data_IF_524635178709
#
_entry.id   IF_524635178709
#
_cell.length_a   1.000
_cell.length_b   1.000
_cell.length_c   1.000
_cell.angle_alpha   90.00
_cell.angle_beta   90.00
_cell.angle_gamma   90.00
#
_symmetry.space_group_name_H-M   'P 1'
#
loop_
_entity.id
_entity.type
_entity.pdbx_description
1 polymer ?
#
# COMPACT_ATOMS: atom_id res chain seq x y z
N UNK A 1 11.55 -0.57 -20.54
CA UNK A 1 11.16 0.74 -19.82
C UNK A 1 10.08 0.99 -20.24
N UNK A 2 9.02 0.63 -19.25
CA UNK A 2 7.48 0.94 -18.54
C UNK A 2 6.91 2.55 -19.32
N UNK A 3 6.48 2.71 -19.74
CA UNK A 3 5.90 3.98 -20.44
C UNK A 3 4.48 4.53 -19.28
N UNK A 4 4.35 5.19 -18.36
CA UNK A 4 3.66 5.30 -17.17
C UNK A 4 2.86 6.26 -18.19
N UNK A 5 2.66 6.84 -18.93
CA UNK A 5 1.64 7.47 -19.62
C UNK A 5 1.26 6.52 -20.84
N UNK A 6 1.38 5.45 -21.28
CA UNK A 6 0.79 4.81 -22.07
C UNK A 6 -0.53 4.23 -21.38
N UNK A 7 -1.55 4.12 -22.15
CA UNK A 7 -2.96 3.35 -21.26
C UNK A 7 -2.72 2.28 -21.58
N UNK A 8 -3.38 0.75 -20.95
CA UNK A 8 -3.06 -0.56 -20.85
C UNK A 8 -4.74 -0.98 -20.86
N UNK A 9 -5.53 -1.87 -21.08
CA UNK A 9 -6.67 -2.27 -21.85
C UNK A 9 -6.86 -3.31 -20.38
N UNK A 10 -7.70 -2.70 -19.49
CA UNK A 10 -7.82 -3.66 -18.58
C UNK A 10 -9.48 -4.39 -18.61
N UNK A 11 -9.62 -5.33 -18.27
CA UNK A 11 -11.27 -6.16 -18.35
C UNK A 11 -11.46 -6.66 -16.92
N UNK A 12 -12.66 -5.82 -16.34
CA UNK A 12 -12.94 -6.29 -15.12
C UNK A 12 -13.03 -7.46 -15.37
N UNK A 13 -12.77 -8.38 -13.93
CA UNK A 13 -12.70 -10.11 -13.81
C UNK A 13 -13.83 -9.95 -12.87
N UNK A 14 -13.73 -9.59 -11.42
CA UNK A 14 -14.65 -9.92 -10.67
C UNK A 14 -15.00 -8.58 -9.73
N UNK A 15 -16.23 -7.88 -8.80
CA UNK A 15 -16.60 -7.71 -8.39
C UNK A 15 -17.31 -7.34 -7.34
N UNK A 16 -16.86 -7.50 -5.99
CA UNK A 16 -17.28 -7.27 -4.81
C UNK A 16 -17.55 -5.89 -3.91
N UNK A 17 -19.14 -6.20 -3.30
CA UNK A 17 -19.39 -5.04 -2.52
C UNK A 17 -18.73 -5.23 -1.55
N UNK A 18 -17.88 -3.94 -0.64
CA UNK A 18 -16.60 -4.28 0.56
C UNK A 18 -17.68 -4.23 1.98
N UNK A 19 -17.84 -2.65 1.49
CA UNK A 19 -19.01 -1.90 2.33
C UNK A 19 -19.85 -0.92 1.97
N UNK A 20 -21.00 -0.19 2.91
CA UNK A 20 -21.79 0.77 2.08
C UNK A 20 -21.04 1.44 0.92
N UNK A 21 -22.04 1.53 -0.29
CA UNK A 21 -20.98 2.55 -1.19
C UNK A 21 -19.57 2.41 -1.95
N UNK A 22 -19.11 0.97 -1.24
CA UNK A 22 -17.61 0.73 -1.71
C UNK A 22 -17.70 -0.76 -2.50
N UNK A 23 -17.11 -0.79 -3.47
CA UNK A 23 -16.98 -1.79 -4.76
C UNK A 23 -15.62 -2.40 -4.72
N UNK A 24 -15.02 -3.80 -4.37
CA UNK A 24 -13.75 -3.50 -5.09
C UNK A 24 -13.57 -4.42 -6.21
N UNK A 25 -13.10 -4.37 -7.01
CA UNK A 25 -12.95 -4.68 -8.22
C UNK A 25 -11.47 -5.47 -8.63
N UNK A 26 -11.54 -6.24 -9.70
CA UNK A 26 -10.18 -7.24 -9.52
C UNK A 26 -10.13 -7.08 -11.92
N UNK A 27 -9.25 -6.26 -11.73
CA UNK A 27 -9.30 -6.22 -13.32
C UNK A 27 -7.88 -6.36 -13.62
N UNK A 28 -8.40 -7.62 -14.97
CA UNK A 28 -7.25 -8.29 -15.92
C UNK A 28 -6.74 -7.72 -17.18
N UNK A 29 -5.38 -7.34 -16.76
CA UNK A 29 -4.23 -6.15 -18.37
C UNK A 29 -4.20 -7.11 -19.34
N UNK A 30 -3.96 -6.28 -20.40
CA UNK A 30 -3.62 -7.03 -21.64
C UNK A 30 -1.78 -7.13 -21.42
N UNK A 31 -1.19 -6.49 -20.87
CA UNK A 31 -0.16 -6.50 -20.47
C UNK A 31 0.73 -6.52 -19.19
N UNK A 32 1.70 -6.88 -19.07
CA UNK A 32 2.29 -7.03 -17.41
C UNK A 32 2.82 -5.40 -16.52
N UNK A 33 2.21 -5.32 -15.75
CA UNK A 33 1.88 -4.43 -15.31
C UNK A 33 2.88 -4.45 -13.62
N UNK A 34 3.99 -3.96 -13.15
CA UNK A 34 4.47 -4.06 -11.90
C UNK A 34 3.84 -2.87 -11.48
N UNK A 35 3.70 -2.57 -10.02
CA UNK A 35 3.41 -1.73 -9.03
C UNK A 35 4.03 -2.10 -7.31
N UNK A 36 4.16 -1.38 -6.50
CA UNK A 36 4.84 -1.36 -5.52
C UNK A 36 3.91 -0.53 -4.55
N UNK A 37 3.82 -0.94 -3.00
CA UNK A 37 3.36 -0.66 -1.77
C UNK A 37 2.98 0.92 -2.10
N UNK A 38 2.33 1.91 -1.87
CA UNK A 38 2.57 3.09 -1.86
C UNK A 38 2.41 3.78 -2.96
N UNK A 39 2.42 3.26 -4.43
CA UNK A 39 2.41 3.66 -5.48
C UNK A 39 0.40 3.70 -5.81
N UNK A 40 0.31 4.76 -6.85
CA UNK A 40 -0.86 4.75 -7.56
C UNK A 40 -1.03 4.38 -8.60
N UNK A 41 -2.34 4.58 -9.20
CA UNK A 41 -2.38 4.27 -10.89
C UNK A 41 -3.60 5.17 -11.26
N UNK A 42 -3.79 5.20 -12.16
CA UNK A 42 -4.98 6.52 -12.79
C UNK A 42 -5.99 5.16 -13.63
N UNK A 43 -7.00 5.16 -13.12
CA UNK A 43 -7.89 4.62 -13.94
C UNK A 43 -8.91 5.45 -14.68
N UNK A 44 -9.03 5.30 -16.00
CA UNK A 44 -10.17 6.16 -17.20
C UNK A 44 -11.31 4.91 -17.84
N UNK A 45 -12.44 5.74 -17.94
CA UNK A 45 -13.23 5.41 -19.02
C UNK A 45 -13.54 6.09 -19.59
N UNK A 46 -13.82 5.88 -20.69
CA UNK A 46 -14.20 6.58 -22.09
C UNK A 46 -15.26 7.69 -21.53
N UNK A 47 -15.01 8.81 -22.20
CA UNK A 47 -16.24 9.63 -21.93
C UNK A 47 -17.04 9.95 -20.11
N UNK A 48 -16.31 9.06 -19.02
CA UNK A 48 -16.42 9.57 -18.11
C UNK A 48 -14.87 9.96 -17.18
N UNK A 49 -14.15 10.21 -17.71
CA UNK A 49 -12.79 11.13 -17.01
C UNK A 49 -11.51 9.74 -16.75
N UNK A 50 -10.81 10.09 -15.27
CA UNK A 50 -9.72 9.36 -15.06
C UNK A 50 -9.80 9.66 -13.58
N UNK A 51 -8.96 9.06 -12.71
CA UNK A 51 -9.01 9.25 -11.38
C UNK A 51 -7.80 8.66 -11.02
N UNK A 52 -7.21 9.40 -9.80
CA UNK A 52 -5.83 8.32 -8.95
C UNK A 52 -6.85 7.49 -8.07
N UNK A 53 -6.04 5.87 -8.18
CA UNK A 53 -6.76 4.90 -7.37
C UNK A 53 -5.36 4.29 -6.45
N UNK A 54 -5.21 3.97 -5.16
CA UNK A 54 -4.16 3.37 -4.70
C UNK A 54 -4.67 1.50 -5.39
N UNK A 55 -3.90 0.77 -5.90
CA UNK A 55 -3.91 -0.74 -5.74
C UNK A 55 -3.89 -1.46 -4.29
N UNK A 56 -4.79 -2.10 -3.73
CA UNK A 56 -5.08 -2.80 -2.62
C UNK A 56 -4.95 -4.12 -2.82
N UNK A 57 -4.54 -4.68 -3.86
CA UNK A 57 -4.38 -6.88 -4.06
C UNK A 57 -2.90 -7.02 -3.78
N UNK A 58 -2.67 -8.16 -3.97
CA UNK A 58 -1.52 -8.61 -3.90
C UNK A 58 -0.98 -8.29 -5.28
N UNK A 59 0.35 -8.28 -5.25
CA UNK A 59 1.13 -7.94 -6.67
C UNK A 59 1.93 -9.27 -6.70
N UNK A 60 1.79 -10.15 -6.59
CA UNK A 60 2.19 -11.47 -7.03
C UNK A 60 2.45 -11.27 -8.61
N UNK A 61 0.41 -11.39 -9.42
CA UNK A 61 0.45 -11.74 -10.61
C UNK A 61 0.60 -10.44 -11.33
N UNK A 62 1.49 -10.39 -12.06
CA UNK A 62 1.49 -8.90 -12.75
C UNK A 62 0.95 -8.41 -13.80
N UNK A 63 -0.15 -9.26 -14.04
CA UNK A 63 -1.38 -8.68 -14.74
C UNK A 63 -2.96 -9.11 -14.39
N UNK A 64 -3.00 -8.22 -12.69
CA UNK A 64 -4.07 -8.24 -12.30
C UNK A 64 -3.35 -7.26 -11.31
N UNK A 65 -4.65 -6.33 -11.13
CA UNK A 65 -4.72 -5.03 -10.41
C UNK A 65 -6.14 -5.37 -9.32
N UNK A 66 -6.19 -4.86 -8.48
CA UNK A 66 -7.11 -4.60 -7.02
C UNK A 66 -7.65 -3.78 -6.80
N UNK A 67 -8.60 -2.84 -7.13
CA UNK A 67 -9.14 -1.80 -6.36
C UNK A 67 -10.45 -1.67 -6.02
N UNK A 68 -9.82 -1.23 -4.60
CA UNK A 68 -11.39 -1.05 -3.87
C UNK A 68 -11.44 0.46 -3.86
N UNK A 69 -12.68 0.72 -4.27
CA UNK A 69 -13.13 2.03 -4.59
C UNK A 69 -14.94 2.63 -4.55
N UNK A 70 -14.72 3.94 -3.80
CA UNK A 70 -16.09 4.33 -3.54
C UNK A 70 -16.97 5.53 -4.78
N UNK A 71 -17.82 4.88 -4.23
CA UNK A 71 -18.90 5.81 -5.20
C UNK A 71 -18.89 7.16 -4.41
N UNK A 72 -18.68 7.84 -5.77
CA UNK A 72 -18.41 10.12 -4.85
C UNK A 72 -18.89 10.12 -6.33
N UNK A 73 -18.60 10.05 -7.56
CA UNK A 73 -19.02 11.11 -8.75
C UNK A 73 -18.66 10.13 -9.52
N UNK A 74 -18.85 11.61 -11.30
CA UNK A 74 -19.17 10.82 -12.17
C UNK A 74 -18.62 9.76 -12.88
N UNK A 75 -17.12 9.79 -12.77
CA UNK A 75 -16.48 8.55 -12.93
C UNK A 75 -16.62 7.47 -12.22
N UNK A 76 -16.66 7.30 -11.26
CA UNK A 76 -16.31 5.93 -9.85
C UNK A 76 -18.31 6.03 -10.10
N UNK A 77 -19.20 6.52 -10.23
CA UNK A 77 -20.61 6.15 -10.31
C UNK A 77 -21.20 5.39 -11.88
N UNK A 78 -19.97 5.52 -12.64
CA UNK A 78 -20.04 4.65 -13.89
C UNK A 78 -19.40 3.13 -13.63
N UNK A 79 -18.10 3.67 -12.71
CA UNK A 79 -17.50 2.05 -12.63
C UNK A 79 -17.95 1.49 -11.70
N UNK A 80 -18.96 1.75 -10.83
CA UNK A 80 -20.10 0.77 -9.97
C UNK A 80 -21.08 0.01 -10.89
N UNK A 81 -21.79 0.66 -12.06
CA UNK A 81 -22.93 0.51 -12.73
C UNK A 81 -22.03 -0.55 -13.44
N UNK A 82 -20.43 -0.83 -13.85
CA UNK A 82 -20.21 -1.66 -14.67
C UNK A 82 -20.29 -2.92 -14.38
N UNK A 83 -20.10 -3.92 -15.33
CA UNK A 83 -20.16 -4.98 -15.02
C UNK A 83 -18.74 -5.92 -15.75
N UNK A 84 -18.70 -7.56 -14.93
CA UNK A 84 -17.79 -8.05 -14.96
C UNK A 84 -17.62 -8.59 -16.81
N UNK A 85 -16.66 -8.30 -17.68
CA UNK A 85 -16.73 -8.03 -18.92
C UNK A 85 -16.13 -7.46 -19.68
N UNK A 86 -16.73 -5.83 -18.70
CA UNK A 86 -16.51 -4.33 -19.38
C UNK A 86 -15.16 -4.25 -19.07
N UNK A 87 -14.96 -3.42 -19.74
CA UNK A 87 -13.24 -2.46 -20.35
C UNK A 87 -12.72 -1.47 -19.31
N UNK A 88 -11.85 -1.37 -18.73
CA UNK A 88 -11.45 0.23 -18.41
C UNK A 88 -9.66 0.06 -18.80
N UNK A 89 -9.15 1.43 -18.69
CA UNK A 89 -8.12 2.05 -19.43
C UNK A 89 -6.97 2.12 -17.45
N UNK A 90 -6.29 1.65 -18.12
CA UNK A 90 -5.39 2.01 -16.35
C UNK A 90 -3.62 2.83 -17.03
N UNK A 91 -3.31 3.32 -16.39
CA UNK A 91 -2.18 4.39 -16.12
C UNK A 91 -1.28 4.01 -15.01
N UNK A 92 0.21 4.39 -15.46
CA UNK A 92 1.41 4.14 -14.47
C UNK A 92 2.13 2.97 -14.36
N UNK A 93 2.77 2.35 -12.97
CA UNK A 93 2.57 2.91 -11.54
C UNK A 93 2.95 4.72 -11.32
N UNK A 94 2.39 5.69 -10.56
CA UNK A 94 3.08 6.70 -10.19
C UNK A 94 3.21 6.34 -9.07
N UNK A 95 4.32 8.09 -8.84
CA UNK A 95 5.16 7.78 -7.09
C UNK A 95 6.23 6.52 -7.02
N UNK A 96 7.27 6.80 -5.69
CA UNK A 96 8.13 6.11 -6.16
C UNK A 96 7.97 4.94 -4.73
N UNK A 97 6.05 4.76 -4.09
CA UNK A 97 6.20 3.80 -3.57
C UNK A 97 7.05 4.10 -2.20
N UNK A 98 6.56 3.23 -0.65
CA UNK A 98 7.36 3.19 0.42
C UNK A 98 8.65 2.93 0.18
N UNK A 99 9.57 3.48 1.21
CA UNK A 99 10.82 3.44 1.30
C UNK A 99 11.56 1.87 2.16
N UNK A 100 10.27 0.52 1.76
CA UNK A 100 10.51 -0.77 2.08
C UNK A 100 11.93 -1.23 1.84
N UNK A 101 12.94 -0.50 1.03
CA UNK A 101 14.74 -1.23 1.14
C UNK A 101 15.43 -0.96 2.66
N UNK A 102 15.06 0.44 3.11
CA UNK A 102 15.54 0.02 4.26
C UNK A 102 15.05 -0.15 5.57
N UNK A 103 13.93 -2.04 5.12
CA UNK A 103 14.09 -2.44 5.78
C UNK A 103 15.40 -3.76 5.43
N UNK A 104 15.39 -4.07 3.82
CA UNK A 104 16.13 -4.99 3.90
C UNK A 104 17.86 -4.90 3.58
N UNK A 105 18.06 -3.33 2.83
CA UNK A 105 19.62 -3.38 3.08
C UNK A 105 20.74 -3.48 4.92
N UNK A 106 20.45 -4.68 5.36
CA UNK A 106 21.07 -4.90 6.72
C UNK A 106 22.46 -6.17 6.40
N UNK A 107 23.06 -6.32 4.89
CA UNK A 107 24.05 -6.55 5.20
C UNK A 107 25.51 -6.17 5.70
N UNK A 108 25.80 -6.53 6.88
CA UNK A 108 27.30 -5.76 8.03
C UNK A 108 28.20 -5.86 7.25
N UNK A 109 28.37 -4.77 6.20
CA UNK A 109 30.53 -5.19 5.92
C UNK A 109 30.78 -4.99 7.84
N UNK A 110 31.65 -5.86 7.73
CA UNK A 110 32.51 -6.59 8.93
C UNK A 110 33.26 -4.53 8.94
N UNK A 111 33.31 -3.94 10.31
CA UNK A 111 33.95 -3.27 10.73
C UNK A 111 35.51 -2.71 10.62
N UNK A 112 35.98 -2.76 8.75
CA UNK A 112 37.01 -2.48 8.84
C UNK A 112 37.52 -1.65 9.09
N UNK A 113 37.72 -0.99 10.38
CA UNK A 113 38.53 0.02 10.66
C UNK A 113 38.35 1.47 9.68
N UNK A 114 37.32 2.23 10.13
CA UNK A 114 37.32 3.16 9.73
C UNK A 114 37.52 4.63 10.72
N UNK A 115 38.71 4.27 11.18
CA UNK A 115 39.55 5.35 12.37
C UNK A 115 40.86 5.84 11.77
N UNK A 116 41.45 4.92 10.42
CA UNK A 116 42.78 6.14 9.88
C UNK A 116 42.03 6.45 8.73
N UNK A 117 41.41 7.46 8.22
CA UNK A 117 41.88 8.58 6.70
C UNK A 117 40.89 9.94 7.21
N UNK A 118 41.41 10.20 8.03
CA UNK A 118 41.57 12.17 8.05
C UNK A 118 42.61 12.45 7.28
N UNK A 119 42.74 12.60 6.13
CA UNK A 119 43.89 13.30 5.48
C UNK A 119 43.28 14.74 5.44
N UNK A 120 43.64 15.78 6.06
CA UNK A 120 43.47 17.33 5.60
C UNK A 120 43.82 17.78 4.58
N UNK A 121 43.28 18.05 3.75
CA UNK A 121 43.15 18.39 2.11
C UNK A 121 44.36 19.96 2.41
N UNK A 122 45.54 19.95 1.27
CA UNK A 122 45.91 21.33 1.65
C UNK A 122 45.68 22.89 1.20
N UNK A 123 44.76 22.37 1.18
CA UNK A 123 43.51 23.99 1.34
C UNK A 123 43.12 24.13 2.35
N UNK A 124 42.61 23.38 3.47
CA UNK A 124 41.61 23.30 4.87
C UNK A 124 40.36 23.43 4.19
N UNK A 125 39.99 22.56 3.47
CA UNK A 125 38.56 22.34 3.29
C UNK A 125 38.59 20.66 3.78
N UNK A 126 37.22 20.13 4.22
CA UNK A 126 37.05 18.80 4.70
C UNK A 126 36.46 18.31 3.39
N UNK A 127 36.58 17.38 2.36
CA UNK A 127 35.82 16.86 1.79
C UNK A 127 35.24 15.79 2.54
N UNK A 128 33.77 15.60 2.76
CA UNK A 128 33.39 14.41 3.26
C UNK A 128 32.67 14.00 2.21
N UNK A 129 33.03 12.07 2.17
CA UNK A 129 32.53 11.69 1.22
C UNK A 129 31.30 11.51 1.95
N UNK A 130 30.11 11.69 0.77
CA UNK A 130 28.80 11.16 1.39
C UNK A 130 28.19 9.93 0.69
N UNK A 131 29.04 8.99 1.26
CA UNK A 131 28.98 7.49 1.47
C UNK A 131 28.84 7.07 3.13
N UNK A 132 29.30 7.99 3.82
CA UNK A 132 29.14 7.96 5.23
C UNK A 132 28.22 8.27 5.71
N UNK A 133 26.98 8.13 5.50
CA UNK A 133 25.72 8.28 6.78
C UNK A 133 25.69 6.85 7.40
N UNK A 134 25.27 7.21 8.94
CA UNK A 134 25.41 6.56 9.83
C UNK A 134 24.17 5.22 9.68
N UNK A 135 24.72 4.29 9.38
CA UNK A 135 23.61 3.46 9.16
C UNK A 135 23.05 2.87 10.80
N UNK A 136 21.88 3.17 10.35
CA UNK A 136 20.88 2.90 11.85
C UNK A 136 20.85 1.46 12.13
N UNK A 137 21.47 0.88 13.11
CA UNK A 137 21.30 -0.89 13.10
C UNK A 137 20.17 -1.29 13.96
N UNK A 138 19.25 -0.07 13.86
CA UNK A 138 17.95 -0.34 15.61
C UNK A 138 17.38 -0.62 14.32
N UNK A 139 16.49 -2.35 14.60
CA UNK A 139 15.39 -3.28 14.36
C UNK A 139 14.07 -2.07 13.88
N UNK A 140 14.07 -2.09 13.05
CA UNK A 140 12.30 -1.21 12.19
C UNK A 140 11.47 -1.66 12.50
N UNK A 141 10.08 -1.59 13.32
CA UNK A 141 8.75 -2.09 13.47
C UNK A 141 7.85 -0.75 12.68
N UNK A 142 6.65 -1.49 12.09
CA UNK A 142 5.63 -0.82 11.69
C UNK A 142 4.67 -0.51 12.59
N UNK A 143 4.05 0.45 12.32
CA UNK A 143 3.24 1.35 13.13
C UNK A 143 2.07 2.08 12.05
N UNK A 144 0.90 1.35 12.20
CA UNK A 144 -0.18 1.70 11.00
C UNK A 144 -1.20 2.33 11.84
N UNK A 145 -1.73 3.76 11.79
CA UNK A 145 -2.45 4.45 12.21
C UNK A 145 -3.70 4.69 11.45
N UNK A 146 -4.76 4.49 11.12
CA UNK A 146 -5.61 4.95 9.68
C UNK A 146 -7.35 4.48 10.32
N UNK A 147 -8.09 5.43 9.76
CA UNK A 147 -9.31 5.20 9.81
C UNK A 147 -10.39 5.23 8.12
N UNK A 148 -11.10 4.34 8.12
CA UNK A 148 -11.82 3.91 6.91
C UNK A 148 -11.10 3.38 5.84
N UNK A 149 -11.21 4.28 4.65
CA UNK A 149 -10.60 3.93 3.47
C UNK A 149 -8.86 4.11 3.64
N UNK A 150 -8.80 4.92 4.77
CA UNK A 150 -6.76 4.72 5.29
C UNK A 150 -5.84 3.68 4.86
N UNK A 151 -6.75 2.61 4.73
CA UNK A 151 -6.68 1.02 5.11
C UNK A 151 -6.28 0.55 3.25
N UNK A 152 -7.15 1.03 2.42
CA UNK A 152 -6.84 0.72 0.94
C UNK A 152 -5.55 0.36 0.46
N UNK A 153 -5.01 1.82 0.44
CA UNK A 153 -3.45 1.91 0.18
C UNK A 153 -2.67 1.12 0.39
N UNK A 154 -2.68 0.59 2.09
CA UNK A 154 -1.86 -0.11 3.11
C UNK A 154 -1.81 -1.62 2.94
N UNK A 155 -2.95 -2.01 2.05
CA UNK A 155 -3.59 -3.70 2.02
C UNK A 155 -2.14 -4.18 1.44
N UNK A 156 -1.46 -3.04 0.39
CA UNK A 156 -0.99 -3.83 -0.54
C UNK A 156 0.62 -4.66 0.13
N UNK A 157 0.40 -3.27 1.23
CA UNK A 157 1.57 -4.08 1.81
C UNK A 157 1.52 -5.05 2.64
N UNK A 158 0.74 -5.27 3.23
CA UNK A 158 0.16 -6.25 3.90
C UNK A 158 0.06 -7.35 3.60
N UNK A 159 -0.20 -7.42 2.06
CA UNK A 159 -0.61 -8.72 1.57
C UNK A 159 0.44 -9.66 1.03
N UNK A 160 1.52 -8.53 0.85
CA UNK A 160 3.20 -8.56 -0.21
C UNK A 160 3.85 -9.02 0.87
N UNK A 161 3.97 -8.76 2.34
CA UNK A 161 4.81 -7.81 3.60
C UNK A 161 6.24 -8.95 3.40
N UNK A 162 6.00 -10.49 3.01
CA UNK A 162 7.33 -11.47 3.08
C UNK A 162 8.45 -10.70 1.73
N UNK A 163 7.38 -9.81 0.99
CA UNK A 163 8.67 -9.81 -0.32
C UNK A 163 9.34 -8.07 0.15
N UNK A 164 8.30 -7.53 1.08
CA UNK A 164 9.16 -5.93 1.36
C UNK A 164 9.93 -6.35 2.62
N UNK A 165 9.36 -6.80 3.31
CA UNK A 165 10.06 -6.86 5.17
C UNK A 165 10.71 -8.58 5.47
N UNK A 166 11.67 -7.76 6.47
CA UNK A 166 11.87 -9.12 7.11
C UNK A 166 11.15 -9.73 8.03
N UNK A 167 11.32 -10.87 7.66
CA UNK A 167 10.02 -11.97 8.99
C UNK A 167 10.18 -11.34 10.53
N UNK A 168 11.24 -11.11 10.86
CA UNK A 168 11.16 -9.88 12.32
C UNK A 168 10.60 -8.86 12.33
N UNK A 169 10.01 -8.14 11.26
CA UNK A 169 9.41 -7.00 11.56
C UNK A 169 8.18 -6.87 11.92
N UNK A 170 8.03 -6.48 13.63
CA UNK A 170 6.87 -6.22 13.91
C UNK A 170 5.69 -5.31 13.15
N UNK A 171 4.32 -5.68 13.15
CA UNK A 171 3.65 -5.14 12.66
C UNK A 171 2.19 -4.55 13.89
N UNK A 172 2.37 -3.49 13.88
CA UNK A 172 0.86 -3.02 14.52
C UNK A 172 -0.02 -2.12 13.83
N UNK A 173 -1.67 -2.26 13.90
CA UNK A 173 -2.03 -1.85 13.07
C UNK A 173 -3.23 -0.93 14.36
N UNK A 174 -3.87 0.56 14.35
CA UNK A 174 -4.53 0.97 14.81
C UNK A 174 -5.88 1.12 14.10
N UNK A 175 -6.93 0.40 14.31
CA UNK A 175 -7.74 0.90 12.77
C UNK A 175 -9.37 1.40 13.08
N UNK A 176 -9.31 2.62 12.81
CA UNK A 176 -10.49 3.16 13.57
C UNK A 176 -11.71 3.35 12.18
N UNK A 177 -13.55 2.78 12.70
CA UNK A 177 -13.79 3.40 11.54
C UNK A 177 -15.49 3.65 12.02
N UNK A 178 -16.78 3.79 11.75
CA UNK A 178 -17.66 4.73 12.25
C UNK A 178 -18.52 3.48 13.18
N UNK A 179 -18.80 2.46 12.63
CA UNK A 179 -19.32 1.49 13.42
C UNK A 179 -18.46 0.11 12.38
N UNK A 180 -18.95 -1.06 13.43
CA UNK A 180 -18.57 -2.30 12.41
C UNK A 180 -18.54 -2.66 10.95
N UNK A 181 -19.71 -2.41 10.87
CA UNK A 181 -19.88 -2.40 9.11
C UNK A 181 -18.98 -2.03 8.48
N UNK A 182 -18.37 -0.53 8.90
CA UNK A 182 -17.49 0.36 8.02
C UNK A 182 -16.14 0.11 7.68
N UNK A 183 -15.72 -1.35 8.89
CA UNK A 183 -14.45 -1.73 8.52
C UNK A 183 -14.47 -2.18 7.21
N UNK A 184 -13.17 -2.06 6.43
CA UNK A 184 -12.84 -3.28 5.15
C UNK A 184 -12.16 -3.85 5.08
N UNK A 185 -11.77 -5.09 4.39
CA UNK A 185 -11.24 -6.20 4.49
C UNK A 185 -11.63 -6.80 5.70
N UNK A 186 -12.81 -6.75 6.29
CA UNK A 186 -12.62 -7.86 7.64
C UNK A 186 -12.64 -9.13 7.22
N UNK A 187 -12.52 -9.81 6.07
CA UNK A 187 -12.19 -11.15 6.03
C UNK A 187 -10.65 -11.52 6.32
N UNK A 188 -9.70 -10.55 6.11
CA UNK A 188 -8.20 -10.43 6.28
C UNK A 188 -8.01 -10.23 7.63
N UNK A 189 -8.90 -10.03 8.91
CA UNK A 189 -8.46 -10.06 10.41
C UNK A 189 -7.94 -11.03 11.29
N UNK A 190 -8.88 -12.20 10.71
CA UNK A 190 -8.03 -13.12 11.45
C UNK A 190 -6.66 -13.62 11.03
N UNK A 191 -6.57 -13.57 9.87
CA UNK A 191 -5.73 -13.53 8.72
C UNK A 191 -4.04 -13.05 9.35
N UNK A 192 -4.46 -11.71 9.32
CA UNK A 192 -3.69 -10.60 9.91
C UNK A 192 -2.91 -11.13 11.37
N UNK A 193 -4.09 -11.74 12.29
CA UNK A 193 -3.91 -11.57 13.59
C UNK A 193 -3.02 -13.22 13.68
N UNK A 194 -3.19 -14.08 12.66
CA UNK A 194 -2.36 -15.24 12.63
C UNK A 194 -0.94 -14.64 12.33
N UNK A 195 -0.34 -13.96 11.41
CA UNK A 195 0.40 -13.56 10.48
C UNK A 195 1.12 -13.01 11.74
N UNK A 196 1.05 -12.64 13.02
CA UNK A 196 1.59 -11.86 14.30
C UNK A 196 1.03 -10.45 14.58
N UNK A 197 0.54 -10.09 13.38
CA UNK A 197 -0.07 -8.44 12.80
C UNK A 197 -0.88 -7.89 14.70
N UNK A 198 -0.76 -7.16 15.37
CA UNK A 198 -1.29 -6.79 16.52
C UNK A 198 -2.32 -5.72 16.13
N UNK A 199 -3.38 -5.82 15.69
CA UNK A 199 -4.48 -5.77 15.44
C UNK A 199 -5.45 -4.65 16.51
N UNK A 200 -5.43 -3.82 16.57
CA UNK A 200 -6.65 -2.84 17.29
C UNK A 200 -7.45 -2.21 16.82
N UNK A 201 -8.63 -2.50 17.27
CA UNK A 201 -10.01 -1.72 16.54
C UNK A 201 -10.36 -0.80 17.06
N UNK A 202 -11.21 0.30 16.70
CA UNK A 202 -11.81 0.98 17.25
C UNK A 202 -13.21 1.29 16.79
N UNK A 203 -14.18 1.92 17.22
CA UNK A 203 -15.54 2.56 16.71
C UNK A 203 -15.66 4.09 17.04
N UNK A 204 -15.96 4.89 16.34
CA UNK A 204 -16.56 6.17 16.73
C UNK A 204 -17.77 5.95 18.06
N UNK A 205 -18.71 5.50 17.73
CA UNK A 205 -20.02 5.05 18.73
C UNK A 205 -20.14 3.66 19.13
N UNK A 206 -20.25 3.45 20.39
CA UNK A 206 -20.58 2.59 21.23
C UNK A 206 -21.88 1.83 20.57
N UNK A 207 -21.72 0.17 19.90
CA UNK A 207 -23.32 -0.43 19.76
C UNK A 207 -23.29 -1.67 20.49
N UNK A 208 -24.46 -1.83 20.35
CA UNK A 208 -24.75 -3.22 21.13
C UNK A 208 -23.54 -4.67 20.26
N UNK A 209 -23.25 -5.41 21.02
CA UNK A 209 -22.06 -6.66 20.48
C UNK A 209 -21.07 -5.63 19.91
N UNK A 210 -20.36 -4.56 19.98
CA UNK A 210 -19.12 -4.46 19.97
C UNK A 210 -17.89 -4.76 20.94
N UNK A 211 -17.22 -5.54 21.22
CA UNK A 211 -16.36 -6.09 22.81
C UNK A 211 -14.81 -5.34 22.60
N UNK A 212 -14.69 -4.38 21.67
CA UNK A 212 -13.29 -3.53 21.66
C UNK A 212 -13.10 -2.32 21.45
N UNK A 213 -12.32 -1.25 21.23
CA UNK A 213 -11.98 0.24 21.94
C UNK A 213 -13.49 1.15 21.18
N UNK A 214 -13.51 2.14 21.40
CA UNK A 214 -14.31 2.86 21.12
C UNK A 214 -14.16 4.25 21.43
N UNK A 215 -13.97 5.54 20.45
CA UNK A 215 -13.43 6.07 20.23
C UNK A 215 -12.77 6.26 19.32
N UNK A 216 -12.44 7.34 18.56
CA UNK A 216 -11.75 7.80 17.20
C UNK A 216 -10.04 7.62 17.83
N UNK A 217 -9.30 7.21 16.67
CA UNK A 217 -7.77 6.57 16.17
C UNK A 217 -7.27 7.84 16.13
#
# INVERSE_FOLDING_TARGET
MINPYQTLTAQITDIKDEVLNMKRFWLKLDEEFDYSPGQIIFLSIPGFGEAAFAPCGKSDDKRTVELCVRHVGKLTGKLHAMKIGESVGIRGPFGHGWPLNNFQNRHPEPFAKSQDKLREGSDGRYEGDSSTLPQNDKKKNILIVVGGMGLVPLRTLLLNREKYLPLETKIQIFYGARTPDDFLFKENFDQWKEWGIDLHLTIDKACSGWNECVGVV
#
